data_IF_739522590887
#
_entry.id   IF_739522590887
#
_cell.length_a   1.000
_cell.length_b   1.000
_cell.length_c   1.000
_cell.angle_alpha   90.00
_cell.angle_beta   90.00
_cell.angle_gamma   90.00
#
_symmetry.space_group_name_H-M   'P 1'
#
loop_
_entity.id
_entity.type
_entity.pdbx_description
1 polymer ?
#
# COMPACT_ATOMS: atom_id res chain seq x y z
N UNK A 1 -21.00 -8.40 -22.13
CA UNK A 1 -20.65 -7.06 -21.46
C UNK A 1 -19.48 -7.13 -20.77
N UNK A 2 -18.01 -7.04 -21.40
CA UNK A 2 -16.68 -7.43 -21.28
C UNK A 2 -16.25 -6.18 -19.71
N UNK A 3 -16.21 -6.43 -18.71
CA UNK A 3 -15.67 -5.45 -18.00
C UNK A 3 -14.36 -5.86 -18.12
N UNK A 4 -13.73 -4.89 -19.17
CA UNK A 4 -12.41 -4.58 -19.63
C UNK A 4 -11.63 -3.49 -18.56
N UNK A 5 -9.78 -3.97 -18.26
CA UNK A 5 -9.09 -2.92 -18.23
C UNK A 5 -9.87 -1.60 -18.16
N UNK A 6 -10.00 -1.33 -18.85
CA UNK A 6 -10.93 0.08 -19.93
C UNK A 6 -11.88 0.60 -18.95
N UNK A 7 -12.76 -0.23 -18.69
CA UNK A 7 -13.72 0.09 -17.71
C UNK A 7 -13.73 0.05 -16.67
N UNK A 8 -12.30 -0.87 -15.64
CA UNK A 8 -12.10 -0.52 -14.67
C UNK A 8 -11.53 0.84 -14.29
N UNK A 9 -10.48 1.20 -15.28
CA UNK A 9 -9.83 2.44 -15.00
C UNK A 9 -10.79 3.63 -15.06
N UNK A 10 -11.67 4.15 -15.78
CA UNK A 10 -12.81 4.70 -15.89
C UNK A 10 -13.48 5.13 -14.20
N UNK A 11 -13.47 3.83 -14.05
CA UNK A 11 -14.55 3.62 -12.68
C UNK A 11 -13.64 3.99 -11.26
N UNK A 12 -11.91 3.77 -11.58
CA UNK A 12 -10.64 3.89 -10.91
C UNK A 12 -10.69 5.61 -10.32
N UNK A 13 -10.84 6.27 -11.60
CA UNK A 13 -10.83 7.66 -11.76
C UNK A 13 -11.80 8.37 -10.98
N UNK A 14 -13.07 7.97 -11.38
CA UNK A 14 -14.13 8.61 -10.74
C UNK A 14 -14.33 8.16 -9.36
N UNK A 15 -13.82 7.07 -9.28
CA UNK A 15 -13.80 6.63 -7.08
C UNK A 15 -11.87 7.92 -6.49
N UNK A 16 -11.03 7.85 -7.24
CA UNK A 16 -10.25 8.84 -6.97
C UNK A 16 -10.65 10.58 -7.19
N UNK A 17 -11.32 10.82 -7.70
CA UNK A 17 -11.88 12.12 -7.35
C UNK A 17 -12.81 12.58 -6.65
N UNK A 18 -13.86 11.38 -6.20
CA UNK A 18 -14.56 11.54 -5.25
C UNK A 18 -14.07 11.54 -3.34
N UNK A 19 -12.94 10.56 -3.77
CA UNK A 19 -12.50 10.03 -2.44
C UNK A 19 -10.99 11.18 -2.15
N UNK A 20 -10.90 11.28 -3.51
CA UNK A 20 -9.15 11.93 -3.50
C UNK A 20 -8.32 11.03 -3.11
N UNK A 21 -7.29 11.38 -3.54
CA UNK A 21 -5.72 10.43 -3.77
C UNK A 21 -5.50 10.29 -2.02
N UNK A 22 -6.03 11.71 -1.08
CA UNK A 22 -5.48 11.33 -0.21
C UNK A 22 -5.57 10.34 1.27
N UNK A 23 -7.14 10.08 0.74
CA UNK A 23 -8.16 9.24 1.39
C UNK A 23 -7.37 7.15 1.28
N UNK A 24 -7.12 7.73 -0.08
CA UNK A 24 -6.79 6.11 -0.64
C UNK A 24 -5.39 5.79 -0.28
N UNK A 25 -4.52 6.77 -0.24
CA UNK A 25 -3.23 6.53 0.18
C UNK A 25 -3.01 6.24 1.75
N UNK A 26 -3.81 7.30 2.71
CA UNK A 26 -3.83 6.92 4.19
C UNK A 26 -4.49 5.46 3.95
N UNK A 27 -5.86 4.16 3.65
CA UNK A 27 -6.17 3.40 3.34
C UNK A 27 -5.34 2.49 3.30
N UNK A 28 -4.52 2.20 2.01
CA UNK A 28 -3.20 1.59 1.45
C UNK A 28 -2.21 2.00 2.51
N UNK A 29 -1.52 2.33 3.07
CA UNK A 29 -0.79 2.89 4.00
C UNK A 29 -1.28 1.72 4.95
N UNK A 30 -2.61 2.33 5.66
CA UNK A 30 -2.92 0.97 7.26
C UNK A 30 -2.88 -0.26 6.92
N UNK A 31 -3.42 -1.02 5.43
CA UNK A 31 -3.98 -1.77 5.16
C UNK A 31 -2.36 -2.28 5.32
N UNK A 32 -1.33 -1.87 4.01
CA UNK A 32 -0.01 -2.41 3.68
C UNK A 32 0.53 -2.66 5.22
N UNK A 33 0.61 -1.90 6.09
CA UNK A 33 1.37 -2.06 7.19
C UNK A 33 0.42 -3.50 7.74
N UNK A 34 -0.77 -3.43 7.90
CA UNK A 34 -1.35 -4.66 8.32
C UNK A 34 -1.33 -6.10 7.71
N UNK A 35 -1.23 -6.11 6.61
CA UNK A 35 -0.60 -7.47 5.29
C UNK A 35 0.59 -7.37 5.91
N UNK A 36 1.83 -6.73 6.29
CA UNK A 36 3.01 -6.90 6.45
C UNK A 36 3.17 -7.15 7.33
N UNK A 37 2.90 -6.82 8.90
CA UNK A 37 2.52 -7.91 10.30
C UNK A 37 1.87 -9.32 9.55
N UNK A 38 0.73 -9.42 9.10
CA UNK A 38 -0.01 -10.59 9.11
C UNK A 38 1.29 -11.37 8.08
N UNK A 39 1.78 -11.29 7.08
CA UNK A 39 2.53 -11.75 6.32
C UNK A 39 3.82 -12.15 7.27
N UNK A 40 4.17 -10.84 8.35
CA UNK A 40 5.34 -11.49 8.80
C UNK A 40 5.31 -12.81 9.83
N UNK A 41 4.07 -12.26 10.57
CA UNK A 41 3.46 -13.58 11.32
C UNK A 41 3.22 -14.95 11.04
N UNK A 42 2.64 -15.31 9.98
CA UNK A 42 2.70 -15.99 9.07
C UNK A 42 3.55 -16.81 8.77
N UNK A 43 4.09 -16.34 8.31
CA UNK A 43 6.22 -16.76 7.35
C UNK A 43 6.71 -16.82 8.90
N UNK A 44 6.60 -16.07 9.86
CA UNK A 44 7.53 -17.28 11.39
C UNK A 44 6.69 -17.73 12.05
N UNK A 45 5.30 -18.22 11.72
CA UNK A 45 4.80 -19.64 11.95
C UNK A 45 5.42 -20.87 11.15
N UNK A 46 5.78 -20.02 9.57
CA UNK A 46 6.44 -21.52 9.08
C UNK A 46 7.74 -21.60 8.80
N UNK A 47 8.51 -20.52 9.12
CA UNK A 47 9.82 -20.28 9.27
C UNK A 47 10.36 -20.48 10.85
N UNK A 48 10.81 -21.88 11.01
CA UNK A 48 11.84 -22.68 11.56
C UNK A 48 12.45 -23.16 10.68
N UNK A 49 12.80 -22.48 9.40
CA UNK A 49 13.58 -22.54 8.63
C UNK A 49 13.57 -21.21 7.94
N UNK A 50 14.96 -20.98 7.43
CA UNK A 50 15.39 -19.64 6.53
C UNK A 50 14.73 -18.32 6.84
N UNK A 51 15.55 -17.38 7.23
CA UNK A 51 15.77 -15.95 7.43
C UNK A 51 15.72 -15.89 5.92
N UNK A 52 15.00 -14.56 5.82
CA UNK A 52 15.47 -13.06 4.88
C UNK A 52 14.63 -12.20 5.37
N UNK A 53 15.43 -10.73 6.08
CA UNK A 53 15.04 -9.39 6.52
C UNK A 53 15.60 -8.71 5.43
N UNK A 54 14.80 -7.78 5.37
CA UNK A 54 15.23 -6.03 4.76
C UNK A 54 14.79 -6.04 3.30
N UNK A 55 13.81 -4.92 2.92
CA UNK A 55 13.90 -3.50 2.48
C UNK A 55 12.53 -2.59 2.30
N UNK A 56 12.27 -1.81 2.93
CA UNK A 56 11.90 -0.79 2.89
C UNK A 56 10.95 0.50 3.71
N UNK A 57 11.78 0.92 4.11
CA UNK A 57 12.46 2.15 3.24
C UNK A 57 11.48 3.27 3.79
N UNK A 58 11.55 4.09 5.20
CA UNK A 58 11.16 5.53 5.43
C UNK A 58 10.78 6.63 3.95
N UNK A 59 9.99 6.80 3.75
CA UNK A 59 9.36 8.01 2.85
C UNK A 59 9.01 8.99 4.54
N UNK A 60 10.07 9.49 5.21
CA UNK A 60 10.05 10.22 6.07
C UNK A 60 9.40 11.77 5.60
N UNK A 61 8.65 12.28 6.67
CA UNK A 61 8.50 13.71 6.35
C UNK A 61 9.20 14.38 5.74
N UNK A 62 8.41 16.25 5.12
CA UNK A 62 8.74 17.20 5.08
C UNK A 62 10.24 17.45 5.40
N UNK A 63 10.94 18.08 4.26
CA UNK A 63 12.06 19.13 4.44
C UNK A 63 11.29 20.59 3.99
N UNK A 64 10.96 21.20 4.63
CA UNK A 64 10.67 22.41 5.06
C UNK A 64 12.41 23.30 4.39
N UNK A 65 13.01 23.69 3.52
CA UNK A 65 13.89 23.94 3.23
C UNK A 65 14.44 24.66 1.61
N UNK A 66 14.09 25.78 1.10
CA UNK A 66 15.19 26.72 1.78
C UNK A 66 14.59 28.22 0.49
N UNK A 67 14.35 29.40 1.51
CA UNK A 67 14.18 30.35 1.10
C UNK A 67 12.98 31.04 0.67
#
# INVERSE_FOLDING_TARGET
MHLGIQELVVILIIVLVLFGGKKISGLGKALGTSMREFKEEVNKKDSASDGDGEKSGSVTEDKDAQK
#
